data_IF_816866387237
#
_entry.id   IF_816866387237
#
_cell.length_a   1.000
_cell.length_b   1.000
_cell.length_c   1.000
_cell.angle_alpha   90.00
_cell.angle_beta   90.00
_cell.angle_gamma   90.00
#
_symmetry.space_group_name_H-M   'P 1'
#
loop_
_entity.id
_entity.type
_entity.pdbx_description
1 polymer ?
#
# COMPACT_ATOMS: atom_id res chain seq x y z
N UNK A 1 15.32 0.51 -11.62
CA UNK A 1 15.67 -0.53 -9.82
C UNK A 1 15.25 0.17 -8.97
N UNK A 2 14.19 -1.14 -8.29
CA UNK A 2 13.16 -0.48 -7.28
C UNK A 2 14.09 -0.93 -5.78
N UNK A 3 15.28 -1.57 -6.10
CA UNK A 3 15.98 -2.29 -4.78
C UNK A 3 16.06 -1.27 -3.65
N UNK A 4 16.68 -0.96 -4.10
CA UNK A 4 17.10 0.81 -3.22
C UNK A 4 16.24 1.59 -2.42
N UNK A 5 14.74 1.78 -3.50
CA UNK A 5 13.60 1.94 -2.35
C UNK A 5 12.96 1.96 -1.59
N UNK A 6 12.56 2.81 -0.40
CA UNK A 6 11.34 1.89 0.42
C UNK A 6 9.84 2.28 -0.47
N UNK A 7 9.20 1.29 -0.65
CA UNK A 7 7.99 1.38 -1.21
C UNK A 7 6.90 0.58 -0.37
N UNK A 8 5.85 1.60 -0.18
CA UNK A 8 4.77 1.15 0.48
C UNK A 8 3.30 1.28 -0.55
N UNK A 9 2.58 0.27 0.17
CA UNK A 9 1.63 -0.25 -0.93
C UNK A 9 0.71 -0.40 0.11
N UNK A 10 -0.71 0.41 -0.31
CA UNK A 10 -1.94 0.42 0.62
C UNK A 10 -3.36 0.37 0.05
N UNK A 11 -4.23 -0.40 0.38
CA UNK A 11 -5.58 -0.60 0.21
C UNK A 11 -6.62 -0.13 1.37
N UNK A 12 -7.00 1.33 0.72
CA UNK A 12 -7.91 2.06 1.86
C UNK A 12 -9.04 1.05 1.95
N UNK A 13 -9.54 1.22 3.00
CA UNK A 13 -10.82 0.65 3.01
C UNK A 13 -11.53 0.77 4.90
N UNK A 14 -12.66 0.71 5.00
CA UNK A 14 -12.70 0.39 6.59
C UNK A 14 -11.61 -0.61 7.28
N UNK A 15 -10.99 -1.11 6.83
CA UNK A 15 -9.35 -1.49 7.51
C UNK A 15 -8.68 -0.92 6.01
N UNK A 16 -7.25 -1.02 6.71
CA UNK A 16 -6.54 -0.49 5.41
C UNK A 16 -5.43 -1.83 5.47
N UNK A 17 -5.37 -2.41 4.12
CA UNK A 17 -3.98 -3.07 4.09
C UNK A 17 -2.76 -2.67 4.12
N UNK A 18 -1.66 -2.50 4.57
CA UNK A 18 -0.39 -2.14 3.88
C UNK A 18 0.52 -3.47 3.70
N UNK A 19 1.50 -2.91 2.52
CA UNK A 19 2.49 -3.82 2.60
C UNK A 19 3.66 -2.98 2.43
N UNK A 20 4.81 -2.88 3.07
CA UNK A 20 6.09 -2.05 2.20
C UNK A 20 7.42 -3.25 1.75
N UNK A 21 7.90 -3.04 1.48
CA UNK A 21 9.19 -3.27 0.90
C UNK A 21 10.65 -2.38 0.88
N UNK A 22 11.16 -3.20 2.17
CA UNK A 22 12.53 -2.23 2.89
C UNK A 22 13.89 -3.05 2.09
N UNK A 23 14.19 -2.27 1.49
CA UNK A 23 16.07 -2.67 1.43
C UNK A 23 16.46 -3.28 2.84
N UNK A 24 17.33 -4.28 2.20
CA UNK A 24 17.92 -4.78 3.25
C UNK A 24 19.85 -4.07 2.83
N UNK A 25 20.67 -3.83 3.43
CA UNK A 25 22.08 -3.44 3.09
C UNK A 25 23.31 -4.38 3.96
N UNK A 26 23.71 -5.13 3.11
CA UNK A 26 25.10 -5.37 3.55
C UNK A 26 26.39 -4.49 4.23
N UNK A 27 27.64 -5.37 4.45
CA UNK A 27 28.19 -4.97 5.27
C UNK A 27 29.62 -3.38 4.58
N UNK A 28 29.10 -3.13 3.41
CA UNK A 28 29.31 -1.72 2.59
C UNK A 28 28.59 -0.96 2.47
N UNK A 29 27.24 -0.79 3.07
CA UNK A 29 26.18 -0.11 2.24
C UNK A 29 25.64 -0.55 0.98
N UNK A 30 26.00 -1.76 0.41
CA UNK A 30 24.93 -1.78 -0.75
C UNK A 30 23.63 -3.01 -0.75
N UNK A 31 22.69 -2.59 -1.50
CA UNK A 31 21.89 -3.09 -0.85
C UNK A 31 21.77 -4.66 -1.62
N UNK A 32 21.75 -5.60 -0.77
CA UNK A 32 22.13 -7.01 -0.76
C UNK A 32 20.87 -7.73 -1.29
N UNK A 33 19.68 -7.27 -0.75
CA UNK A 33 18.26 -7.92 -0.89
C UNK A 33 17.27 -6.85 -0.55
N UNK A 34 15.85 -8.05 -0.24
CA UNK A 34 14.91 -6.91 0.21
C UNK A 34 13.43 -7.75 1.31
N UNK A 35 13.12 -7.52 1.92
CA UNK A 35 12.06 -7.67 2.52
C UNK A 35 10.65 -7.13 2.71
N UNK A 36 9.72 -7.99 3.04
CA UNK A 36 8.32 -7.18 2.91
C UNK A 36 7.59 -7.54 4.71
N UNK A 37 7.04 -6.54 4.58
CA UNK A 37 7.02 -5.94 6.39
C UNK A 37 5.40 -5.68 5.78
N UNK A 38 4.26 -5.77 6.37
CA UNK A 38 2.83 -4.91 6.41
C UNK A 38 2.33 -5.42 7.54
N UNK A 39 0.79 -5.00 7.39
CA UNK A 39 -0.13 -5.43 8.20
C UNK A 39 -1.78 -5.11 7.74
N UNK A 40 -2.78 -4.49 9.05
CA UNK A 40 -3.56 -3.99 8.76
C UNK A 40 -4.16 -2.75 10.00
N UNK A 41 -4.51 -1.59 9.20
CA UNK A 41 -4.62 -0.82 10.41
C UNK A 41 -6.51 -0.76 10.18
N UNK A 42 -7.13 -0.63 11.00
CA UNK A 42 -8.36 -0.43 11.36
C UNK A 42 -9.02 0.90 11.30
N UNK A 43 -10.32 1.54 11.53
CA UNK A 43 -10.51 3.07 11.32
C UNK A 43 -9.82 3.85 11.89
N UNK A 44 -8.35 3.98 11.92
CA UNK A 44 -7.74 5.10 12.53
C UNK A 44 -6.73 6.03 11.77
N UNK A 45 -7.37 7.06 11.07
CA UNK A 45 -6.56 7.76 10.69
C UNK A 45 -5.06 8.44 10.74
N UNK A 46 -4.90 8.64 12.32
CA UNK A 46 -3.61 8.78 13.00
C UNK A 46 -2.62 7.73 12.88
N UNK A 47 -3.23 6.72 12.98
CA UNK A 47 -1.87 5.18 12.60
C UNK A 47 -2.19 5.16 11.08
N UNK A 48 -2.66 5.75 10.16
CA UNK A 48 -2.43 5.46 8.89
C UNK A 48 -1.23 6.82 8.38
N UNK A 49 -1.31 7.63 9.16
CA UNK A 49 -0.13 8.96 9.29
C UNK A 49 0.72 8.56 9.93
N UNK A 50 0.86 7.89 11.02
CA UNK A 50 2.36 7.37 11.90
C UNK A 50 2.93 6.26 11.11
N UNK A 51 1.89 5.42 10.71
CA UNK A 51 2.99 4.18 9.54
C UNK A 51 3.34 5.29 8.80
N UNK A 52 2.96 5.87 8.18
CA UNK A 52 4.00 7.12 7.06
C UNK A 52 5.16 7.73 7.55
N UNK A 53 4.76 7.82 8.76
CA UNK A 53 6.04 8.91 9.48
C UNK A 53 7.08 8.04 9.72
N UNK A 54 6.88 6.70 10.05
CA UNK A 54 7.67 6.22 10.61
C UNK A 54 8.45 5.08 9.49
N UNK A 55 7.78 4.77 8.42
CA UNK A 55 8.56 3.73 7.85
C UNK A 55 9.24 4.54 6.31
N UNK A 56 8.91 6.01 6.21
CA UNK A 56 9.15 7.23 5.25
C UNK A 56 9.58 6.37 3.28
N UNK A 57 8.20 6.52 3.11
CA UNK A 57 8.41 5.91 1.87
C UNK A 57 9.07 6.46 0.88
N UNK A 58 9.83 5.92 -0.13
CA UNK A 58 10.01 6.83 -1.25
C UNK A 58 9.01 7.02 -2.45
N UNK A 59 8.27 5.52 -2.60
CA UNK A 59 7.13 5.87 -3.15
C UNK A 59 5.90 5.07 -2.62
N UNK A 60 4.79 5.76 -2.52
CA UNK A 60 3.81 5.29 -1.26
C UNK A 60 2.92 5.05 -3.14
N UNK A 61 2.15 3.82 -3.10
CA UNK A 61 1.08 3.17 -4.18
C UNK A 61 -0.33 2.72 -3.28
N UNK A 62 -1.22 3.56 -3.89
CA UNK A 62 -2.74 3.08 -2.83
C UNK A 62 -3.68 2.89 -4.53
N UNK A 63 -4.51 1.60 -3.94
CA UNK A 63 -5.99 1.83 -4.63
C UNK A 63 -6.68 3.02 -4.85
N UNK A 64 -7.37 3.51 -5.86
CA UNK A 64 -7.92 4.95 -6.25
C UNK A 64 -9.26 4.59 -5.61
N UNK A 65 -10.03 4.98 -5.24
CA UNK A 65 -11.76 4.94 -5.21
C UNK A 65 -12.49 5.34 -6.25
N UNK A 66 -13.21 4.49 -6.98
CA UNK A 66 -13.99 4.62 -7.79
C UNK A 66 -15.68 4.54 -7.27
N UNK A 67 -16.34 5.58 -7.50
CA UNK A 67 -17.57 5.08 -7.49
C UNK A 67 -18.44 5.13 -9.00
N UNK A 68 -19.38 3.69 -9.06
CA UNK A 68 -19.72 3.30 -10.10
C UNK A 68 -21.38 3.70 -9.97
N UNK A 69 -21.96 4.50 -10.80
CA UNK A 69 -23.18 5.03 -10.40
C UNK A 69 -24.60 4.54 -10.03
N UNK A 70 -24.70 3.09 -10.38
CA UNK A 70 -25.17 2.14 -9.69
C UNK A 70 -24.85 2.15 -8.04
N UNK A 71 -24.09 2.41 -7.62
CA UNK A 71 -23.17 2.34 -6.13
C UNK A 71 -23.60 3.66 -5.82
N UNK A 72 -23.17 5.16 -6.17
CA UNK A 72 -23.20 6.41 -5.52
C UNK A 72 -24.74 6.44 -5.14
N UNK A 73 -25.97 6.07 -5.75
CA UNK A 73 -27.73 6.19 -4.60
C UNK A 73 -27.62 5.77 -3.38
N UNK A 74 -26.79 4.51 -3.18
CA UNK A 74 -27.32 3.67 -2.02
C UNK A 74 -26.02 4.22 -0.73
N UNK A 75 -24.94 5.11 -1.51
CA UNK A 75 -23.85 5.76 -0.36
C UNK A 75 -24.41 7.28 0.03
N UNK A 76 -25.07 7.87 -0.69
CA UNK A 76 -25.78 9.22 -0.05
C UNK A 76 -25.35 9.62 1.17
N UNK A 77 -25.37 8.71 2.37
CA UNK A 77 -25.66 8.75 3.70
C UNK A 77 -23.83 8.07 4.32
N UNK A 78 -23.67 7.27 3.45
CA UNK A 78 -22.29 7.18 4.22
C UNK A 78 -21.13 7.96 3.97
N UNK A 79 -19.70 7.44 4.88
CA UNK A 79 -18.64 7.89 5.55
C UNK A 79 -17.91 6.85 4.35
N UNK A 80 -17.57 7.69 3.76
CA UNK A 80 -16.02 7.43 2.60
C UNK A 80 -14.92 7.22 3.20
N UNK A 81 -14.79 5.89 3.47
CA UNK A 81 -13.62 6.25 4.50
C UNK A 81 -12.08 5.92 3.82
N UNK A 82 -12.57 4.94 2.65
CA UNK A 82 -11.12 4.75 1.67
C UNK A 82 -10.77 6.59 1.61
N UNK A 83 -11.82 7.10 0.77
CA UNK A 83 -11.64 8.72 0.56
C UNK A 83 -10.50 9.47 1.29
N UNK A 84 -10.95 9.26 2.34
CA UNK A 84 -10.29 9.77 3.81
C UNK A 84 -8.91 9.30 3.81
N UNK A 85 -8.53 8.38 3.65
CA UNK A 85 -7.45 7.42 3.87
C UNK A 85 -6.47 8.15 2.94
N UNK A 86 -7.21 8.41 1.73
CA UNK A 86 -6.24 8.73 0.61
C UNK A 86 -6.03 10.08 0.78
N UNK A 87 -7.22 10.88 1.21
CA UNK A 87 -6.63 12.36 1.70
C UNK A 87 -5.61 12.19 2.72
N UNK A 88 -5.39 11.39 3.92
CA UNK A 88 -4.25 11.17 4.81
C UNK A 88 -3.23 10.99 4.01
N UNK A 89 -2.67 10.38 2.91
CA UNK A 89 -1.85 9.85 2.35
C UNK A 89 -1.16 10.88 1.47
N UNK A 90 -2.32 11.71 0.58
CA UNK A 90 -2.41 13.16 -0.02
C UNK A 90 -1.07 14.14 1.23
N UNK A 91 -2.18 14.38 2.22
CA UNK A 91 -1.87 15.29 2.90
C UNK A 91 -0.12 15.19 3.38
N UNK A 92 -0.13 14.07 3.81
CA UNK A 92 1.27 13.45 4.70
C UNK A 92 2.34 13.63 3.54
N UNK A 93 2.51 13.55 1.58
CA UNK A 93 2.89 13.58 0.97
C UNK A 93 3.43 15.60 0.77
N UNK A 94 2.12 16.01 0.77
CA UNK A 94 2.28 17.75 0.80
C UNK A 94 3.11 17.87 1.79
N UNK A 95 3.13 17.47 3.04
CA UNK A 95 3.87 18.22 4.22
C UNK A 95 5.60 17.94 3.88
N UNK A 96 5.47 17.14 3.39
CA UNK A 96 7.26 16.50 3.31
C UNK A 96 7.76 17.14 2.06
N UNK A 97 7.23 18.02 1.47
CA UNK A 97 7.23 18.89 0.17
C UNK A 97 7.49 17.83 -1.15
N UNK A 98 6.56 17.03 -1.40
CA UNK A 98 6.30 16.23 -2.21
C UNK A 98 7.64 15.61 -3.06
N UNK A 99 8.35 15.31 -1.84
CA UNK A 99 9.99 14.23 -1.84
C UNK A 99 9.99 12.82 -1.92
N UNK A 100 8.25 12.65 -1.93
CA UNK A 100 7.64 11.13 -2.07
C UNK A 100 6.74 10.75 -3.10
N UNK A 101 7.33 10.00 -4.15
CA UNK A 101 6.13 9.67 -5.24
C UNK A 101 4.88 9.02 -4.62
N UNK A 102 3.61 9.64 -5.39
CA UNK A 102 2.31 8.92 -5.28
C UNK A 102 1.97 8.43 -6.40
N UNK A 103 1.13 7.02 -6.58
CA UNK A 103 1.01 6.29 -7.65
C UNK A 103 -0.21 5.55 -7.12
N UNK A 104 -1.20 6.03 -7.54
CA UNK A 104 -2.66 5.90 -7.40
C UNK A 104 -2.93 4.74 -8.82
N UNK A 105 -3.53 3.66 -8.39
CA UNK A 105 -3.99 2.54 -9.24
C UNK A 105 -5.51 1.78 -9.59
N UNK A 106 -5.74 1.81 -10.28
CA UNK A 106 -7.14 1.41 -10.01
C UNK A 106 -7.83 0.25 -9.44
N UNK A 107 -8.56 -0.53 -8.94
CA UNK A 107 -9.15 -1.26 -8.27
C UNK A 107 -8.71 -2.86 -9.44
N UNK A 108 -9.21 -2.19 -10.17
CA UNK A 108 -9.21 -3.38 -11.90
C UNK A 108 -7.84 -4.21 -11.44
N UNK A 109 -6.87 -3.65 -11.51
CA UNK A 109 -4.93 -3.92 -11.61
C UNK A 109 -4.86 -4.97 -10.92
N UNK A 110 -5.85 -5.60 -9.54
CA UNK A 110 -5.67 -6.64 -8.34
C UNK A 110 -5.86 -7.94 -9.32
N UNK A 111 -6.79 -7.50 -10.61
CA UNK A 111 -6.98 -9.25 -10.81
C UNK A 111 -5.91 -9.67 -12.27
N UNK A 112 -4.65 -8.63 -12.21
CA UNK A 112 -3.97 -8.87 -13.01
C UNK A 112 -2.32 -9.17 -12.64
N UNK A 113 -2.70 -8.79 -10.79
CA UNK A 113 -1.28 -8.77 -10.35
C UNK A 113 -0.35 -9.77 -10.28
N UNK A 114 -0.81 -11.10 -9.98
CA UNK A 114 -0.42 -12.36 -9.45
C UNK A 114 -0.93 -13.28 -10.38
N UNK A 115 0.36 -13.84 -11.25
CA UNK A 115 0.33 -14.98 -11.70
C UNK A 115 0.13 -16.19 -10.34
N UNK A 116 0.13 -17.80 -10.83
CA UNK A 116 0.15 -18.63 -10.03
C UNK A 116 0.88 -18.86 -8.97
N UNK A 117 2.35 -18.44 -9.17
CA UNK A 117 3.17 -18.68 -8.59
C UNK A 117 3.38 -17.36 -7.33
N UNK A 118 2.92 -16.59 -7.75
CA UNK A 118 2.97 -15.18 -6.94
C UNK A 118 1.43 -15.13 -5.94
N UNK A 119 0.19 -16.29 -6.16
CA UNK A 119 -0.59 -15.88 -5.27
C UNK A 119 -0.41 -16.29 -3.49
N UNK A 120 0.81 -16.81 -3.17
CA UNK A 120 1.04 -16.75 -1.72
C UNK A 120 2.22 -15.91 -1.33
N UNK A 121 2.63 -15.01 -2.85
CA UNK A 121 3.27 -14.29 -1.87
C UNK A 121 3.32 -13.59 -0.24
N UNK A 122 2.04 -12.97 -0.10
CA UNK A 122 1.59 -12.87 1.24
C UNK A 122 2.11 -13.25 2.55
N UNK A 123 2.24 -14.43 1.91
CA UNK A 123 2.96 -15.31 3.37
C UNK A 123 4.31 -15.06 3.59
N UNK A 124 5.07 -14.58 2.29
CA UNK A 124 6.73 -13.85 2.92
C UNK A 124 6.92 -12.92 3.71
N UNK A 125 5.30 -12.00 3.85
CA UNK A 125 5.24 -10.60 4.19
C UNK A 125 5.23 -10.91 6.11
N UNK A 126 6.15 -10.47 7.03
CA UNK A 126 6.31 -9.96 7.94
C UNK A 126 5.54 -9.28 8.61
N UNK A 127 4.07 -9.76 9.35
CA UNK A 127 3.40 -8.94 9.61
C UNK A 127 2.88 -9.32 10.70
N UNK A 128 4.18 -8.87 11.75
CA UNK A 128 4.38 -9.02 13.16
C UNK A 128 3.28 -9.85 13.73
N UNK A 129 3.25 -10.96 13.47
CA UNK A 129 2.05 -12.16 14.18
C UNK A 129 0.50 -11.80 14.37
N UNK A 130 0.33 -10.76 13.53
CA UNK A 130 -1.00 -11.00 13.07
C UNK A 130 -1.92 -11.42 11.80
N UNK A 131 -2.87 -12.03 12.21
CA UNK A 131 -3.40 -12.85 10.73
C UNK A 131 -3.69 -11.60 9.36
N UNK A 132 -3.77 -12.67 8.56
CA UNK A 132 -3.02 -12.17 6.88
C UNK A 132 -4.93 -11.70 6.77
N UNK A 133 -5.10 -10.40 6.67
CA UNK A 133 -6.55 -10.08 5.92
C UNK A 133 -6.22 -10.38 4.34
N UNK A 134 -7.31 -9.73 3.91
CA UNK A 134 -8.02 -9.67 2.70
C UNK A 134 -7.12 -8.71 2.29
N UNK A 135 -7.70 -7.39 3.13
CA UNK A 135 -6.67 -5.88 2.37
C UNK A 135 -5.13 -6.29 2.84
N UNK A 136 -4.53 -6.52 3.73
CA UNK A 136 -3.26 -7.18 3.43
C UNK A 136 -2.58 -7.91 2.17
N UNK A 137 -3.38 -9.01 1.62
CA UNK A 137 -3.24 -9.20 0.22
C UNK A 137 -3.33 -8.64 -1.09
N UNK A 138 -4.50 -7.53 -0.97
CA UNK A 138 -4.90 -6.58 -2.00
C UNK A 138 -3.78 -5.73 -1.84
N UNK A 139 -3.21 -5.16 -0.52
CA UNK A 139 -1.85 -4.39 -0.50
C UNK A 139 -0.77 -4.95 -1.56
N UNK A 140 -0.30 -6.05 -1.15
CA UNK A 140 0.97 -6.90 -1.84
C UNK A 140 0.29 -7.45 -3.52
N UNK A 141 -1.21 -7.49 -3.92
CA UNK A 141 -1.23 -7.21 -5.16
C UNK A 141 -0.95 -5.81 -5.75
N UNK A 142 -1.20 -4.95 -4.78
CA UNK A 142 -0.95 -3.88 -5.76
C UNK A 142 0.75 -3.37 -5.94
N UNK A 143 1.00 -3.86 -5.07
CA UNK A 143 2.58 -3.45 -4.58
C UNK A 143 3.27 -4.33 -5.99
N UNK A 144 2.86 -5.42 -6.15
CA UNK A 144 3.31 -6.53 -7.42
C UNK A 144 3.23 -6.16 -8.81
N UNK A 145 2.15 -5.43 -9.27
CA UNK A 145 1.42 -4.88 -9.76
C UNK A 145 2.05 -3.48 -10.12
N UNK A 146 2.69 -2.67 -9.10
CA UNK A 146 3.41 -1.78 -9.60
C UNK A 146 4.71 -2.00 -10.25
N UNK A 147 5.54 -3.25 -8.95
CA UNK A 147 6.77 -3.19 -9.67
C UNK A 147 7.12 -3.80 -11.01
N UNK A 148 5.97 -4.58 -11.44
CA UNK A 148 6.11 -5.74 -12.98
C UNK A 148 6.00 -4.25 -13.81
N UNK A 149 5.35 -3.13 -13.87
CA UNK A 149 5.22 -1.97 -14.44
C UNK A 149 5.93 -0.76 -14.47
N UNK A 150 6.50 -0.78 -13.14
CA UNK A 150 7.49 0.81 -13.19
C UNK A 150 9.28 -0.01 -14.15
N UNK A 151 9.27 0.65 -15.23
CA UNK A 151 10.19 0.77 -16.21
C UNK A 151 11.23 1.38 -15.09
#
# INVERSE_FOLDING_TARGET
MLLNRKVIALDPGNSTGWVGRVPVYGNKDEVVSSMLVGGTIGEDHCAVYRLLEDFQPDIVVFETFQMYPGKAQKLIWNTFYPCEVIGVIKLWAMQRGNKCKLVGLQPSVKKYALGNSEQELWKTVDHFGQPATEHLRDAVRLLRYFERNEK
#
